data_IF_796309073994
#
_entry.id   IF_796309073994
#
_cell.length_a   1.000
_cell.length_b   1.000
_cell.length_c   1.000
_cell.angle_alpha   90.00
_cell.angle_beta   90.00
_cell.angle_gamma   90.00
#
_symmetry.space_group_name_H-M   'P 1'
#
loop_
_entity.id
_entity.type
_entity.pdbx_description
1 polymer ?
#
# COMPACT_ATOMS: atom_id res chain seq x y z
N UNK A 1 46.83 -0.01 -57.20
CA UNK A 1 45.88 0.12 -55.42
C UNK A 1 44.94 1.05 -55.94
N UNK A 2 43.94 0.31 -55.67
CA UNK A 2 42.26 1.13 -55.42
C UNK A 2 41.51 -0.07 -53.97
N UNK A 3 40.85 0.97 -53.28
CA UNK A 3 40.15 0.71 -51.98
C UNK A 3 38.94 1.17 -52.01
N UNK A 4 37.63 0.31 -52.45
CA UNK A 4 36.81 0.80 -52.61
C UNK A 4 35.69 -0.36 -52.55
N UNK A 5 35.70 -1.16 -51.68
CA UNK A 5 34.38 -2.24 -51.62
C UNK A 5 34.63 -2.84 -50.39
N UNK A 6 34.08 -2.29 -49.23
CA UNK A 6 33.72 -2.87 -47.60
C UNK A 6 32.75 -2.61 -47.49
N UNK A 7 31.19 -3.07 -47.50
CA UNK A 7 30.19 -2.35 -47.17
C UNK A 7 30.05 -3.44 -45.85
N UNK A 8 30.45 -2.62 -44.29
CA UNK A 8 30.16 -3.62 -43.72
C UNK A 8 28.92 -2.48 -43.19
N UNK A 9 27.58 -3.08 -42.98
CA UNK A 9 27.07 -2.76 -42.04
C UNK A 9 26.36 -3.30 -40.84
N UNK A 10 26.89 -2.64 -39.53
CA UNK A 10 26.87 -3.26 -38.09
C UNK A 10 25.82 -3.46 -37.41
N UNK A 11 24.65 -2.15 -37.63
CA UNK A 11 23.86 -1.94 -36.82
C UNK A 11 22.04 -2.21 -37.40
N UNK A 12 22.08 -3.60 -37.24
CA UNK A 12 20.41 -3.45 -37.53
C UNK A 12 19.95 -3.42 -36.59
N UNK A 13 20.38 -2.34 -35.02
CA UNK A 13 19.24 -3.62 -33.92
C UNK A 13 17.72 -3.22 -34.16
N UNK A 14 17.38 -4.82 -33.36
CA UNK A 14 15.98 -5.02 -33.52
C UNK A 14 15.73 -4.22 -32.42
N UNK A 15 14.95 -3.55 -32.66
CA UNK A 15 14.41 -2.55 -31.65
C UNK A 15 13.13 -3.74 -31.04
N UNK A 16 13.12 -4.16 -29.89
CA UNK A 16 12.83 -5.03 -29.05
C UNK A 16 11.40 -4.43 -29.33
N UNK A 17 10.39 -4.91 -29.59
CA UNK A 17 9.01 -3.98 -29.13
C UNK A 17 8.75 -4.54 -27.85
N UNK A 18 9.02 -4.42 -26.65
CA UNK A 18 8.63 -4.42 -25.34
C UNK A 18 7.21 -4.43 -25.24
N UNK A 19 6.57 -5.95 -25.19
CA UNK A 19 5.22 -6.19 -25.27
C UNK A 19 4.43 -5.64 -24.25
N UNK A 20 3.54 -4.38 -24.44
CA UNK A 20 3.05 -3.62 -23.22
C UNK A 20 1.82 -4.19 -22.99
N UNK A 21 1.55 -5.43 -23.57
CA UNK A 21 0.15 -5.97 -23.00
C UNK A 21 1.35 -7.51 -22.25
N UNK A 22 1.90 -7.64 -22.19
CA UNK A 22 3.18 -8.75 -21.23
C UNK A 22 2.91 -7.81 -19.97
N UNK A 23 3.21 -6.73 -19.86
CA UNK A 23 3.54 -5.83 -18.66
C UNK A 23 1.76 -5.94 -17.94
N UNK A 24 0.90 -5.14 -18.38
CA UNK A 24 -0.30 -5.63 -18.64
C UNK A 24 -0.97 -6.64 -17.89
N UNK A 25 -0.67 -7.70 -18.35
CA UNK A 25 -0.86 -9.26 -18.42
C UNK A 25 -0.45 -9.42 -17.09
N UNK A 26 0.76 -9.08 -16.70
CA UNK A 26 1.43 -9.54 -15.53
C UNK A 26 1.06 -8.46 -14.39
N UNK A 27 0.64 -7.70 -14.49
CA UNK A 27 0.06 -6.53 -13.40
C UNK A 27 -1.64 -6.88 -13.24
N UNK A 28 -2.29 -7.53 -14.19
CA UNK A 28 -3.67 -8.01 -14.16
C UNK A 28 -3.87 -9.67 -13.39
N UNK A 29 -2.51 -10.00 -14.04
CA UNK A 29 -2.47 -11.56 -12.37
C UNK A 29 -1.94 -10.84 -11.25
N UNK A 30 -1.65 -10.20 -11.09
CA UNK A 30 -1.03 -9.39 -9.85
C UNK A 30 -2.26 -8.93 -9.13
N UNK A 31 -2.95 -8.55 -10.04
CA UNK A 31 -4.22 -7.93 -9.23
C UNK A 31 -5.25 -9.13 -8.61
N UNK A 32 -5.09 -10.21 -9.37
CA UNK A 32 -6.19 -11.56 -9.70
C UNK A 32 -5.53 -12.29 -8.34
N UNK A 33 -3.85 -12.19 -7.98
CA UNK A 33 -3.40 -12.71 -7.02
C UNK A 33 -3.46 -12.51 -5.62
N UNK A 34 -4.18 -11.17 -5.58
CA UNK A 34 -4.19 -10.19 -4.67
C UNK A 34 -5.51 -10.64 -4.24
N UNK A 35 -6.75 -10.73 -4.67
CA UNK A 35 -8.33 -11.35 -4.88
C UNK A 35 -8.09 -12.52 -4.15
N UNK A 36 -7.07 -13.58 -4.11
CA UNK A 36 -7.01 -14.85 -3.71
C UNK A 36 -6.60 -15.36 -2.95
N UNK A 37 -5.93 -14.80 -1.87
CA UNK A 37 -4.80 -14.91 -0.75
C UNK A 37 -5.49 -14.35 0.29
N UNK A 38 -6.37 -13.65 0.17
CA UNK A 38 -6.61 -12.65 1.91
C UNK A 38 -8.41 -12.89 2.61
N UNK A 39 -7.53 -13.80 3.45
CA UNK A 39 -8.86 -13.88 4.50
C UNK A 39 -8.69 -12.80 5.21
N UNK A 40 -10.25 -11.86 5.53
CA UNK A 40 -10.23 -10.95 6.51
C UNK A 40 -10.62 -11.40 7.61
N UNK A 41 -9.58 -11.53 8.88
CA UNK A 41 -9.75 -11.83 10.26
C UNK A 41 -10.50 -11.14 10.77
N UNK A 42 -12.24 -10.89 10.96
CA UNK A 42 -12.92 -9.77 11.65
C UNK A 42 -12.54 -10.21 13.19
N UNK A 43 -11.71 -9.34 13.89
CA UNK A 43 -12.04 -9.77 15.52
C UNK A 43 -13.18 -8.15 15.49
N UNK A 44 -14.50 -9.04 15.79
CA UNK A 44 -15.30 -8.16 16.77
C UNK A 44 -15.32 -7.88 18.00
N UNK A 45 -14.99 -6.64 18.57
CA UNK A 45 -14.93 -5.95 19.64
C UNK A 45 -16.35 -5.39 19.98
N UNK A 46 -17.12 -6.31 20.81
CA UNK A 46 -18.54 -5.75 21.13
C UNK A 46 -18.18 -5.11 22.21
N UNK A 47 -18.24 -3.60 22.17
CA UNK A 47 -18.60 -2.11 23.31
C UNK A 47 -19.72 -2.63 24.05
N UNK A 48 -19.58 -3.43 25.38
CA UNK A 48 -20.57 -2.76 26.19
C UNK A 48 -20.03 -2.02 27.54
N UNK A 49 -20.38 -1.60 28.56
CA UNK A 49 -20.38 -1.15 29.86
C UNK A 49 -20.43 0.25 30.22
N UNK A 50 -21.38 1.23 30.35
CA UNK A 50 -22.08 1.14 31.75
C UNK A 50 -21.13 1.43 32.95
N UNK A 51 -21.59 2.73 33.07
CA UNK A 51 -21.45 3.24 34.37
C UNK A 51 -21.26 2.65 35.79
N UNK A 52 -20.57 2.49 36.52
CA UNK A 52 -20.31 3.23 37.86
C UNK A 52 -19.62 2.59 38.95
N UNK A 53 -19.37 3.95 40.38
CA UNK A 53 -17.89 3.77 40.85
C UNK A 53 -17.84 2.90 42.18
N UNK A 54 -16.51 2.69 42.46
CA UNK A 54 -16.09 2.64 43.68
C UNK A 54 -15.63 1.55 44.15
N UNK A 55 -14.25 1.64 44.97
CA UNK A 55 -13.79 0.97 45.78
C UNK A 55 -12.61 -0.58 46.15
N UNK A 56 -11.87 -0.14 46.63
CA UNK A 56 -10.76 -0.96 47.47
C UNK A 56 -9.77 -1.78 46.69
N UNK A 57 -8.74 -1.13 46.83
CA UNK A 57 -7.56 -1.02 46.36
C UNK A 57 -6.42 -2.92 46.59
N UNK A 58 -6.98 -3.47 46.33
CA UNK A 58 -5.92 -5.08 46.03
C UNK A 58 -4.65 -4.50 45.49
N UNK A 59 -3.67 -4.75 45.49
CA UNK A 59 -1.73 -4.60 44.46
C UNK A 59 -2.45 -5.38 43.52
N UNK A 60 -2.85 -4.49 42.22
CA UNK A 60 -2.75 -4.97 40.96
C UNK A 60 -1.45 -5.72 40.29
N UNK A 61 -1.06 -7.02 39.87
CA UNK A 61 -0.07 -7.28 39.53
C UNK A 61 0.58 -6.16 37.97
N UNK A 62 1.44 -5.44 37.98
CA UNK A 62 1.79 -4.81 37.36
C UNK A 62 1.25 -4.90 36.09
N UNK A 63 0.19 -3.55 35.84
CA UNK A 63 -0.25 -2.86 34.54
C UNK A 63 1.59 -2.71 33.56
N UNK A 64 2.37 -3.42 33.43
CA UNK A 64 3.19 -3.41 32.31
C UNK A 64 2.58 -2.55 31.28
N UNK A 65 2.67 -1.72 31.14
CA UNK A 65 2.60 -1.04 30.04
C UNK A 65 2.53 -1.87 28.32
N UNK A 66 1.28 -1.75 28.09
CA UNK A 66 1.19 -2.15 26.72
C UNK A 66 2.28 -1.43 25.61
N UNK A 67 3.15 -0.71 26.23
CA UNK A 67 4.71 -0.88 25.23
C UNK A 67 5.13 -2.02 25.28
N UNK A 68 4.72 -3.11 24.28
CA UNK A 68 5.21 -3.68 23.69
C UNK A 68 6.15 -3.29 22.81
N UNK A 69 7.35 -2.73 22.95
CA UNK A 69 8.21 -2.03 22.25
C UNK A 69 8.24 -3.23 20.73
N UNK A 70 8.13 -2.41 19.53
CA UNK A 70 8.24 -3.50 18.33
C UNK A 70 9.42 -3.97 18.08
N UNK A 71 9.33 -4.99 18.58
CA UNK A 71 10.30 -6.09 19.11
C UNK A 71 11.01 -6.48 18.19
N UNK A 72 12.38 -5.86 17.64
CA UNK A 72 13.08 -5.60 16.52
C UNK A 72 12.99 -5.81 15.00
N UNK A 73 11.68 -4.52 14.68
CA UNK A 73 11.66 -4.56 13.64
C UNK A 73 12.05 -3.67 12.96
N UNK A 74 12.15 -2.20 13.68
CA UNK A 74 13.01 -1.52 13.36
C UNK A 74 15.30 -1.00 13.95
N UNK A 75 15.81 -0.53 13.52
CA UNK A 75 17.13 -0.20 13.65
C UNK A 75 17.17 0.37 15.02
N UNK A 76 17.95 -0.30 15.60
CA UNK A 76 17.91 0.69 17.01
C UNK A 76 18.98 1.96 17.37
N UNK A 77 19.45 2.16 15.93
CA UNK A 77 20.23 3.24 15.58
C UNK A 77 19.69 4.30 15.08
N UNK A 78 18.46 3.64 14.27
CA UNK A 78 17.81 4.58 13.57
C UNK A 78 16.16 3.90 13.92
N UNK A 79 15.24 4.25 14.44
CA UNK A 79 13.94 4.14 14.21
C UNK A 79 13.23 3.96 13.61
N UNK A 80 13.83 4.98 11.84
CA UNK A 80 12.70 5.25 10.91
C UNK A 80 13.27 4.46 9.89
N UNK A 81 14.47 3.46 10.02
CA UNK A 81 14.98 2.12 9.26
C UNK A 81 14.51 0.84 9.86
N UNK A 82 13.50 0.49 8.76
CA UNK A 82 13.48 -1.10 9.12
C UNK A 82 14.94 -2.06 9.55
N UNK A 83 14.56 -2.91 10.35
CA UNK A 83 16.18 -3.57 11.11
C UNK A 83 17.01 -4.44 9.82
N UNK A 84 18.78 -4.24 10.10
CA UNK A 84 19.10 -4.32 9.34
C UNK A 84 18.69 -5.99 8.21
N UNK A 85 18.62 -6.73 9.54
CA UNK A 85 18.63 -8.23 8.66
C UNK A 85 17.22 -8.34 8.44
N UNK A 86 16.51 -7.81 8.87
CA UNK A 86 15.12 -8.05 8.22
C UNK A 86 14.87 -7.14 6.62
N UNK A 87 15.66 -5.76 6.71
CA UNK A 87 15.16 -5.46 5.38
C UNK A 87 16.29 -5.99 4.20
N UNK A 88 16.78 -6.47 4.69
CA UNK A 88 17.65 -7.52 3.46
C UNK A 88 17.01 -8.80 2.97
N UNK A 89 16.35 -9.37 4.10
CA UNK A 89 15.53 -10.22 3.49
C UNK A 89 14.29 -9.95 2.71
N UNK A 90 13.81 -8.27 3.13
CA UNK A 90 12.59 -7.68 2.41
C UNK A 90 13.40 -7.43 0.94
N UNK A 91 13.98 -6.99 0.67
CA UNK A 91 14.64 -6.67 -0.25
C UNK A 91 14.51 -7.94 -1.53
N UNK A 92 15.31 -9.14 -0.89
CA UNK A 92 14.69 -10.29 -1.74
C UNK A 92 14.14 -10.70 -2.31
N UNK A 93 12.48 -10.55 -1.34
CA UNK A 93 11.24 -11.03 -1.46
C UNK A 93 10.41 -9.70 -2.32
N UNK A 94 11.16 -8.97 -2.29
CA UNK A 94 10.30 -8.07 -3.04
C UNK A 94 10.82 -8.01 -4.37
N UNK A 95 12.48 -7.98 -4.38
CA UNK A 95 13.06 -8.05 -6.03
C UNK A 95 12.26 -9.55 -6.74
N UNK A 96 12.16 -10.89 -5.68
CA UNK A 96 12.03 -11.67 -6.56
C UNK A 96 10.51 -12.06 -7.17
N UNK A 97 9.29 -11.65 -5.75
CA UNK A 97 8.38 -11.50 -6.10
C UNK A 97 7.69 -10.12 -7.02
N UNK A 98 8.14 -8.99 -6.67
CA UNK A 98 7.34 -7.99 -7.14
C UNK A 98 8.08 -7.20 -8.01
N UNK A 99 9.55 -7.18 -8.30
CA UNK A 99 10.55 -6.76 -9.02
C UNK A 99 9.12 -6.52 -10.52
N UNK A 100 9.42 -8.08 -11.10
CA UNK A 100 8.51 -7.15 -12.50
C UNK A 100 7.38 -6.60 -12.20
N UNK A 101 6.95 -5.85 -11.38
CA UNK A 101 5.18 -5.78 -10.87
C UNK A 101 5.94 -3.70 -11.29
N UNK A 102 7.08 -3.85 -10.46
CA UNK A 102 7.31 -2.35 -10.20
C UNK A 102 9.00 -1.65 -10.68
N UNK A 103 8.83 -2.49 -12.10
CA UNK A 103 10.24 -2.07 -13.08
C UNK A 103 11.02 -0.83 -12.89
N UNK A 104 10.28 0.36 -12.26
CA UNK A 104 10.65 1.47 -12.00
C UNK A 104 11.61 1.57 -10.89
N UNK A 105 11.71 0.07 -9.87
CA UNK A 105 13.19 -0.28 -9.20
C UNK A 105 13.94 -0.85 -9.51
N UNK A 106 15.10 -0.39 -10.15
CA UNK A 106 16.24 -1.57 -10.01
C UNK A 106 16.59 -1.82 -8.65
N UNK A 107 16.35 -3.57 -9.40
CA UNK A 107 17.76 -4.27 -8.33
C UNK A 107 18.68 -3.40 -7.41
N UNK A 108 19.64 -3.41 -8.12
CA UNK A 108 20.98 -3.21 -8.15
C UNK A 108 21.18 -1.72 -7.53
N UNK A 109 20.38 -1.05 -7.56
CA UNK A 109 20.47 0.33 -7.92
C UNK A 109 20.22 0.55 -6.14
N UNK A 110 19.09 -0.22 -5.39
CA UNK A 110 18.39 -0.06 -4.23
C UNK A 110 19.04 -1.10 -3.45
N UNK A 111 19.76 -2.16 -4.06
CA UNK A 111 20.74 -2.67 -2.82
C UNK A 111 22.21 -2.29 -2.97
N UNK A 112 22.39 -1.75 -3.53
CA UNK A 112 23.82 -0.53 -3.64
C UNK A 112 23.52 0.62 -2.68
N UNK A 113 22.35 1.41 -2.66
CA UNK A 113 21.95 2.87 -2.14
C UNK A 113 21.68 2.23 -0.90
N UNK A 114 21.32 1.06 -0.82
CA UNK A 114 21.06 0.13 1.21
C UNK A 114 22.33 -0.22 1.44
N UNK A 115 23.51 -0.87 0.85
CA UNK A 115 24.52 -1.29 1.47
C UNK A 115 25.68 0.22 1.48
N UNK A 116 25.47 1.27 1.17
CA UNK A 116 25.90 2.32 0.89
C UNK A 116 24.82 3.39 2.31
N UNK A 117 24.40 3.15 3.11
CA UNK A 117 23.26 3.65 3.77
C UNK A 117 22.76 5.09 3.24
N UNK A 118 22.36 4.74 1.65
CA UNK A 118 22.11 6.33 1.29
C UNK A 118 20.33 5.54 0.72
N UNK A 119 19.75 4.90 1.05
CA UNK A 119 18.46 4.25 0.86
C UNK A 119 17.58 5.28 1.68
N UNK A 120 16.66 6.12 1.46
CA UNK A 120 15.96 6.52 2.22
C UNK A 120 15.23 5.92 3.24
N UNK A 121 14.65 5.89 4.52
CA UNK A 121 13.63 5.53 5.38
C UNK A 121 12.39 5.42 4.61
N UNK A 122 12.11 6.49 3.82
CA UNK A 122 10.31 6.74 2.98
C UNK A 122 10.18 5.41 2.12
N UNK A 123 11.41 5.02 1.69
CA UNK A 123 11.50 4.10 -0.12
C UNK A 123 12.08 2.95 0.80
N UNK A 124 12.58 2.66 2.00
CA UNK A 124 12.81 1.22 2.92
C UNK A 124 12.04 0.73 3.50
N UNK A 125 10.77 1.83 4.23
CA UNK A 125 9.82 0.93 4.98
C UNK A 125 8.21 1.04 3.51
N UNK A 126 8.47 1.50 2.85
CA UNK A 126 7.35 1.05 1.38
C UNK A 126 8.02 0.18 0.87
N UNK A 127 8.78 -0.57 0.79
CA UNK A 127 9.56 -2.12 0.35
C UNK A 127 9.04 -2.94 1.39
N UNK A 128 9.76 -2.95 2.26
CA UNK A 128 9.31 -3.32 3.64
C UNK A 128 7.49 -3.89 4.20
N UNK A 129 7.02 -2.79 3.63
CA UNK A 129 5.54 -2.70 3.70
C UNK A 129 4.80 -3.69 2.70
N UNK A 130 5.60 -3.35 1.31
CA UNK A 130 5.21 -4.22 0.22
C UNK A 130 5.56 -5.54 0.32
N UNK A 131 6.40 -5.99 0.90
CA UNK A 131 7.61 -7.60 0.98
C UNK A 131 6.71 -8.05 2.39
N UNK A 132 6.73 -7.36 3.65
CA UNK A 132 6.61 -8.25 4.32
C UNK A 132 4.88 -9.36 4.11
N UNK A 133 3.84 -9.12 3.38
CA UNK A 133 3.03 -10.05 3.27
C UNK A 133 3.74 -10.98 2.60
N UNK A 134 4.51 -11.36 1.96
CA UNK A 134 5.08 -12.15 1.23
C UNK A 134 6.41 -12.95 1.94
N UNK A 135 6.75 -12.64 2.96
CA UNK A 135 7.81 -13.27 3.52
C UNK A 135 7.43 -14.33 4.48
N UNK A 136 8.31 -15.26 4.80
CA UNK A 136 8.45 -16.29 5.07
C UNK A 136 9.18 -16.59 6.63
N UNK A 137 9.89 -15.33 6.88
CA UNK A 137 10.89 -15.00 8.09
C UNK A 137 10.08 -15.60 9.65
N UNK A 138 10.23 -16.41 9.97
CA UNK A 138 9.90 -16.42 11.58
C UNK A 138 9.16 -15.85 12.60
N UNK A 139 9.76 -14.94 12.47
CA UNK A 139 9.77 -13.66 13.38
C UNK A 139 8.40 -12.98 12.24
N UNK A 140 8.17 -12.28 11.19
CA UNK A 140 7.40 -11.94 10.64
C UNK A 140 6.13 -12.80 10.67
N UNK A 141 6.06 -14.05 10.68
CA UNK A 141 4.98 -15.16 10.88
C UNK A 141 4.67 -15.14 12.04
N UNK A 142 4.92 -14.87 13.45
CA UNK A 142 4.72 -15.02 14.60
C UNK A 142 4.08 -13.85 14.87
N UNK A 143 4.52 -12.54 14.07
CA UNK A 143 4.27 -11.02 14.51
C UNK A 143 2.75 -10.69 13.61
N UNK A 144 2.72 -11.61 12.74
CA UNK A 144 1.72 -11.59 11.58
C UNK A 144 2.21 -10.79 10.36
N UNK A 145 2.17 -11.20 8.85
CA UNK A 145 2.83 -10.62 7.84
C UNK A 145 2.09 -9.38 7.63
N UNK A 146 0.83 -9.40 8.02
CA UNK A 146 -0.23 -8.23 7.40
C UNK A 146 0.04 -7.03 8.17
N UNK A 147 -0.20 -7.47 9.99
CA UNK A 147 0.60 -6.30 10.73
C UNK A 147 1.77 -5.99 10.70
N UNK A 148 2.67 -6.45 10.15
CA UNK A 148 4.06 -6.27 10.04
C UNK A 148 4.30 -4.89 8.82
N UNK A 149 3.39 -5.72 7.71
CA UNK A 149 3.25 -4.74 6.91
C UNK A 149 2.82 -3.33 6.59
N UNK A 150 1.90 -3.13 8.30
CA UNK A 150 0.76 -2.03 8.48
C UNK A 150 2.06 -1.19 9.69
N UNK A 151 2.72 -1.85 10.14
CA UNK A 151 3.55 -1.39 11.00
C UNK A 151 4.49 -0.06 9.98
N UNK A 152 5.54 -0.98 9.03
CA UNK A 152 5.85 -0.43 7.93
C UNK A 152 5.36 0.48 7.34
N UNK A 153 4.00 0.54 6.35
CA UNK A 153 3.56 1.61 6.17
C UNK A 153 3.26 2.22 6.69
N UNK A 154 2.55 2.04 8.32
CA UNK A 154 2.41 3.77 9.07
C UNK A 154 3.64 4.57 9.28
N UNK A 155 4.86 3.83 9.23
CA UNK A 155 6.18 4.12 9.17
C UNK A 155 6.74 4.84 8.08
N UNK A 156 6.30 4.77 7.19
CA UNK A 156 6.69 5.18 5.74
C UNK A 156 5.60 7.10 5.51
N UNK A 157 4.17 5.78 6.05
CA UNK A 157 3.53 7.54 5.70
C UNK A 157 4.14 8.63 6.80
N UNK A 158 4.60 8.63 7.66
CA UNK A 158 5.23 9.59 8.76
C UNK A 158 6.16 10.26 8.07
N UNK A 159 7.01 9.53 7.41
CA UNK A 159 8.34 10.29 6.60
C UNK A 159 7.60 11.24 5.18
N UNK A 160 6.13 11.08 4.78
CA UNK A 160 5.76 11.45 3.62
C UNK A 160 6.25 13.14 3.82
N UNK A 161 6.67 13.77 2.65
CA UNK A 161 7.38 15.42 2.72
C UNK A 161 5.86 15.89 2.87
N UNK A 162 6.25 17.01 3.56
CA UNK A 162 5.15 18.19 3.82
C UNK A 162 4.66 18.55 2.15
N UNK A 163 3.99 19.25 1.89
CA UNK A 163 3.27 20.56 0.97
C UNK A 163 4.24 21.02 0.71
N UNK A 164 4.53 21.25 -0.36
CA UNK A 164 5.95 22.46 -1.03
C UNK A 164 7.20 21.93 -0.82
N UNK A 165 7.42 20.58 -0.31
CA UNK A 165 8.57 20.52 -0.05
C UNK A 165 8.99 19.63 -1.59
N UNK A 166 10.59 19.93 -1.85
CA UNK A 166 11.36 19.30 -3.21
C UNK A 166 10.70 17.93 -3.51
N UNK A 167 10.37 17.68 -4.35
CA UNK A 167 9.92 16.12 -4.60
C UNK A 167 11.38 15.77 -5.23
N UNK A 168 11.70 14.61 -5.14
CA UNK A 168 12.48 13.77 -5.28
C UNK A 168 12.35 12.44 -6.44
N UNK A 169 12.59 11.67 -7.15
CA UNK A 169 12.37 10.58 -7.95
C UNK A 169 12.02 9.18 -7.11
N UNK A 170 12.84 9.17 -5.81
CA UNK A 170 12.80 8.40 -4.55
C UNK A 170 11.27 8.48 -3.92
N UNK A 171 11.14 9.81 -3.64
CA UNK A 171 9.84 9.97 -2.86
C UNK A 171 8.74 9.80 -4.06
N UNK A 172 9.40 9.69 -5.07
CA UNK A 172 7.74 9.49 -6.13
C UNK A 172 7.52 8.10 -6.07
N UNK A 173 8.54 7.15 -6.49
CA UNK A 173 8.32 5.89 -6.25
C UNK A 173 8.23 5.32 -4.77
N UNK A 174 8.72 5.43 -3.90
CA UNK A 174 7.48 5.62 -2.46
C UNK A 174 6.33 5.69 -2.63
N UNK A 175 5.78 6.74 -2.88
CA UNK A 175 4.24 6.85 -2.55
C UNK A 175 3.76 6.00 -3.53
N UNK A 176 3.89 5.96 -4.29
CA UNK A 176 3.50 4.88 -6.10
C UNK A 176 3.48 3.30 -5.30
N UNK A 177 4.74 2.92 -4.30
CA UNK A 177 4.60 1.84 -3.26
C UNK A 177 3.21 2.25 -2.70
N UNK A 178 3.48 2.73 -1.59
CA UNK A 178 2.48 3.51 -0.78
C UNK A 178 0.98 2.72 -1.25
N UNK A 179 0.99 3.87 -2.64
CA UNK A 179 -0.42 3.39 -3.28
C UNK A 179 -1.20 1.81 -3.35
N UNK A 180 -0.31 1.15 -3.35
CA UNK A 180 -0.40 -0.21 -4.22
C UNK A 180 -0.54 -0.97 -3.15
N UNK A 181 0.38 -0.76 -1.86
CA UNK A 181 -0.03 -0.85 -0.51
C UNK A 181 -1.41 -0.70 -0.29
N UNK A 182 -1.95 0.30 -0.11
CA UNK A 182 -3.10 0.54 0.45
C UNK A 182 -4.50 0.23 -0.36
N UNK A 183 -4.17 0.14 -1.85
CA UNK A 183 -5.32 -0.54 -2.55
C UNK A 183 -5.61 -1.88 -2.52
N UNK A 184 -4.28 -2.50 -2.27
CA UNK A 184 -4.17 -4.09 -2.12
C UNK A 184 -5.25 -4.42 -0.87
N UNK A 185 -5.10 -3.67 0.37
CA UNK A 185 -5.31 -3.72 1.60
C UNK A 185 -7.09 -2.96 1.74
N UNK A 186 -7.87 -2.87 0.73
CA UNK A 186 -9.14 -2.42 0.52
C UNK A 186 -8.86 -1.03 1.14
N UNK A 187 -7.89 -0.28 0.94
CA UNK A 187 -8.05 0.89 1.72
C UNK A 187 -8.09 2.21 0.63
N UNK A 188 -9.16 2.17 -0.14
CA UNK A 188 -9.10 2.47 -1.14
C UNK A 188 -9.31 4.21 -1.08
N UNK A 189 -9.60 4.73 0.08
CA UNK A 189 -9.83 5.99 0.33
C UNK A 189 -8.32 6.61 0.35
N UNK A 190 -7.25 5.75 1.11
CA UNK A 190 -5.87 6.26 1.28
C UNK A 190 -5.13 5.93 -0.21
N UNK A 191 -5.51 4.83 -0.51
CA UNK A 191 -5.24 4.80 -2.34
C UNK A 191 -5.42 5.76 -3.00
N UNK A 192 -6.67 6.43 -3.32
CA UNK A 192 -7.05 7.71 -3.87
C UNK A 192 -5.70 8.47 -3.45
N UNK A 193 -6.07 9.10 -2.21
CA UNK A 193 -4.95 10.03 -2.00
C UNK A 193 -3.58 9.98 -2.18
N UNK A 194 -2.79 8.66 -1.87
CA UNK A 194 -1.54 8.73 -2.70
C UNK A 194 -1.42 8.94 -3.97
N UNK A 195 -2.47 8.34 -5.16
CA UNK A 195 -2.18 7.98 -5.90
C UNK A 195 -2.19 9.54 -6.90
N UNK A 196 -3.22 10.63 -5.90
CA UNK A 196 -2.98 11.44 -6.48
C UNK A 196 -1.95 12.67 -6.35
N UNK A 197 -1.55 12.23 -5.07
CA UNK A 197 -0.07 12.50 -4.78
C UNK A 197 1.21 11.94 -5.34
N UNK A 198 1.25 11.10 -6.05
CA UNK A 198 1.95 10.67 -6.96
C UNK A 198 1.88 11.28 -8.16
N UNK A 199 0.61 11.67 -8.97
CA UNK A 199 0.37 12.75 -10.01
C UNK A 199 0.83 14.20 -9.85
N UNK A 200 0.83 14.54 -8.32
CA UNK A 200 1.41 16.15 -8.25
C UNK A 200 2.45 16.20 -7.87
N UNK A 201 3.59 14.85 -7.36
CA UNK A 201 5.26 14.41 -6.97
C UNK A 201 5.35 14.54 -8.77
N UNK A 202 5.06 13.71 -9.53
CA UNK A 202 5.45 13.90 -11.12
C UNK A 202 5.40 15.31 -11.69
N UNK A 203 4.46 15.53 -11.43
CA UNK A 203 4.59 17.24 -12.03
C UNK A 203 5.50 17.93 -11.97
N UNK A 204 5.81 18.65 -10.67
CA UNK A 204 6.70 18.63 -9.78
C UNK A 204 8.03 18.73 -10.15
N UNK A 205 8.46 17.30 -10.47
CA UNK A 205 9.69 17.05 -10.77
C UNK A 205 9.75 17.01 -12.61
N UNK A 206 8.68 17.86 -13.23
CA UNK A 206 8.18 17.87 -14.45
C UNK A 206 8.26 16.24 -15.14
N UNK A 207 7.41 15.45 -14.61
CA UNK A 207 7.72 14.12 -15.82
C UNK A 207 6.25 13.73 -16.29
N UNK A 208 6.10 14.10 -17.32
CA UNK A 208 4.44 14.57 -18.07
C UNK A 208 4.60 13.68 -19.35
N UNK A 209 3.75 13.53 -20.02
CA UNK A 209 3.96 13.00 -21.51
C UNK A 209 4.60 13.55 -22.21
N UNK A 210 4.57 15.02 -22.40
CA UNK A 210 4.97 15.73 -23.35
C UNK A 210 6.54 16.59 -22.84
N UNK A 211 7.27 15.96 -21.74
CA UNK A 211 8.61 16.09 -21.21
C UNK A 211 9.05 14.92 -21.22
N UNK A 212 8.81 13.29 -21.45
CA UNK A 212 9.03 12.14 -21.20
C UNK A 212 10.07 12.08 -22.17
N UNK A 213 9.76 12.85 -23.83
CA UNK A 213 10.66 12.35 -24.92
C UNK A 213 11.47 12.71 -24.51
N UNK A 214 12.03 14.12 -23.96
CA UNK A 214 13.29 14.93 -23.79
C UNK A 214 13.63 14.66 -22.75
N UNK A 215 13.48 14.14 -21.37
CA UNK A 215 14.15 13.81 -20.41
C UNK A 215 14.46 12.01 -20.89
N UNK A 216 14.33 11.64 -21.35
CA UNK A 216 15.11 10.28 -21.77
C UNK A 216 16.09 10.37 -22.85
N UNK A 217 16.06 11.48 -23.66
CA UNK A 217 17.16 11.42 -24.13
C UNK A 217 18.44 12.53 -23.65
N UNK A 218 18.20 13.25 -22.45
CA UNK A 218 18.85 13.77 -22.07
C UNK A 218 19.80 12.62 -20.47
N UNK A 219 18.77 11.86 -20.25
CA UNK A 219 19.58 11.12 -19.25
C UNK A 219 20.41 9.59 -19.71
N UNK A 220 20.90 9.25 -19.25
CA UNK A 220 21.57 8.10 -19.63
C UNK A 220 21.05 6.89 -19.91
N UNK A 221 21.27 5.74 -20.55
CA UNK A 221 20.49 4.74 -20.84
C UNK A 221 19.05 3.93 -19.78
N UNK A 222 20.41 3.80 -18.34
CA UNK A 222 19.79 3.43 -17.42
C UNK A 222 18.34 4.11 -16.83
N UNK A 223 18.58 6.05 -16.71
CA UNK A 223 17.74 6.70 -16.20
C UNK A 223 16.39 6.93 -17.15
N UNK A 224 16.66 6.72 -18.15
CA UNK A 224 15.91 6.87 -19.09
C UNK A 224 14.60 6.22 -19.61
N UNK A 225 15.47 4.83 -19.06
CA UNK A 225 14.34 3.56 -18.90
C UNK A 225 13.36 3.34 -17.87
N UNK A 226 14.22 3.58 -16.58
CA UNK A 226 13.78 3.87 -15.52
C UNK A 226 12.45 4.80 -15.16
N UNK A 227 12.87 6.35 -16.26
CA UNK A 227 12.10 7.13 -16.18
C UNK A 227 10.70 6.61 -16.77
N UNK A 228 10.98 5.69 -18.59
CA UNK A 228 9.63 5.54 -19.19
C UNK A 228 8.65 4.36 -18.24
N UNK A 229 9.73 3.77 -17.31
CA UNK A 229 8.83 2.61 -16.47
C UNK A 229 8.41 3.55 -15.03
N UNK A 230 8.83 4.08 -14.96
CA UNK A 230 7.97 5.63 -13.79
C UNK A 230 6.79 6.01 -14.47
N UNK A 231 6.71 6.85 -15.55
CA UNK A 231 5.56 6.81 -16.41
C UNK A 231 4.34 5.97 -16.29
N UNK A 232 5.35 5.18 -16.78
CA UNK A 232 3.39 3.71 -17.02
C UNK A 232 3.26 3.24 -15.51
N UNK A 233 3.77 3.26 -14.66
CA UNK A 233 3.04 2.80 -13.19
C UNK A 233 2.48 3.89 -12.98
N UNK A 234 2.85 5.54 -13.20
CA UNK A 234 1.79 6.66 -12.74
C UNK A 234 0.65 6.25 -14.07
N UNK A 235 1.14 6.10 -14.79
CA UNK A 235 -0.22 6.24 -15.90
C UNK A 235 -0.98 4.76 -15.06
N UNK A 236 -0.76 3.62 -14.62
CA UNK A 236 -1.53 2.62 -14.24
C UNK A 236 -2.45 3.20 -13.17
N UNK A 237 -1.96 3.61 -12.08
CA UNK A 237 -2.53 4.29 -10.71
C UNK A 237 -3.33 5.14 -10.83
N UNK A 238 -3.50 6.09 -11.93
CA UNK A 238 -4.34 6.93 -12.58
C UNK A 238 -5.53 6.12 -13.44
N UNK A 239 -5.44 5.08 -13.99
CA UNK A 239 -6.11 4.06 -14.74
C UNK A 239 -7.30 3.40 -13.28
N UNK A 240 -6.47 3.06 -12.50
CA UNK A 240 -6.64 2.25 -11.45
C UNK A 240 -7.59 3.30 -10.57
N UNK A 241 -7.86 4.20 -10.03
CA UNK A 241 -8.11 6.01 -9.40
C UNK A 241 -9.26 6.06 -10.29
N UNK A 242 -9.10 6.45 -11.69
CA UNK A 242 -10.24 6.82 -12.75
C UNK A 242 -11.47 5.31 -12.21
N UNK A 243 -11.12 4.14 -12.56
CA UNK A 243 -12.20 2.36 -12.24
C UNK A 243 -12.40 3.00 -11.17
N UNK A 244 -12.38 2.64 -9.96
CA UNK A 244 -12.74 3.11 -8.70
C UNK A 244 -13.34 4.03 -8.75
N UNK A 245 -13.19 5.16 -9.26
CA UNK A 245 -14.34 6.04 -9.31
C UNK A 245 -15.85 5.54 -9.70
N UNK A 246 -15.42 5.04 -11.15
CA UNK A 246 -16.92 4.93 -11.71
C UNK A 246 -17.28 3.58 -11.07
N UNK A 247 -16.52 2.51 -10.39
CA UNK A 247 -17.81 1.78 -9.68
C UNK A 247 -18.73 2.20 -8.81
N UNK A 248 -17.85 3.39 -8.01
CA UNK A 248 -18.82 3.96 -6.60
C UNK A 248 -19.63 4.89 -7.03
N UNK A 249 -19.82 5.22 -8.35
CA UNK A 249 -21.15 5.90 -9.52
C UNK A 249 -22.33 4.73 -9.74
N UNK A 250 -21.57 3.80 -10.22
CA UNK A 250 -22.09 2.77 -10.52
C UNK A 250 -22.84 2.25 -10.18
N UNK A 251 -22.67 1.99 -8.14
CA UNK A 251 -23.36 1.51 -7.34
C UNK A 251 -24.08 2.07 -6.81
N UNK A 252 -25.77 2.24 -6.96
CA UNK A 252 -26.92 2.98 -6.50
C UNK A 252 -27.35 2.31 -5.24
N UNK A 253 -26.89 2.92 -4.21
CA UNK A 253 -27.88 1.87 -3.10
C UNK A 253 -28.73 1.04 -3.61
N UNK A 254 -28.75 -0.30 -3.06
CA UNK A 254 -29.89 -1.20 -3.15
C UNK A 254 -30.84 -0.95 -1.70
N UNK A 255 -31.82 -0.16 -2.09
CA UNK A 255 -32.91 0.27 -1.37
C UNK A 255 -33.06 -0.67 -0.40
N UNK A 256 -33.08 -0.15 0.61
CA UNK A 256 -33.97 -0.84 2.27
C UNK A 256 -35.21 -1.32 1.63
N UNK A 257 -34.51 -2.73 1.78
CA UNK A 257 -36.55 -2.87 1.93
C UNK A 257 -37.06 -2.21 3.11
N UNK A 258 -38.42 -1.05 2.76
CA UNK A 258 -38.97 -0.73 4.55
C UNK A 258 -39.26 -1.89 4.85
N UNK A 259 -39.47 -1.19 6.67
CA UNK A 259 -40.02 -1.95 7.53
C UNK A 259 -41.17 -2.96 7.31
N UNK A 260 -41.90 -3.87 7.73
CA UNK A 260 -43.07 -4.08 7.40
C UNK A 260 -43.80 -3.22 8.68
N UNK A 261 -45.16 -2.66 8.20
CA UNK A 261 -45.87 -2.21 9.08
C UNK A 261 -46.63 -3.46 10.50
N UNK A 262 -46.53 -2.98 11.74
CA UNK A 262 -46.80 -3.82 12.47
C UNK A 262 -48.39 -4.02 12.56
N UNK A 263 -48.92 -5.03 12.10
CA UNK A 263 -50.02 -5.99 12.19
C UNK A 263 -50.76 -5.39 13.43
N UNK A 264 -51.54 -4.40 13.70
CA UNK A 264 -52.41 -4.74 15.06
C UNK A 264 -52.90 -5.81 15.49
N UNK A 265 -52.25 -6.16 16.54
CA UNK A 265 -52.39 -6.95 17.49
C UNK A 265 -53.63 -6.69 18.34
N UNK A 266 -54.49 -8.00 18.36
CA UNK A 266 -55.64 -7.78 19.05
C UNK A 266 -55.71 -7.55 20.70
N UNK A 267 -56.13 -7.14 21.66
CA UNK A 267 -56.34 -6.66 22.64
C UNK A 267 -57.61 -8.36 23.09
N UNK A 268 -56.49 -8.80 24.54
CA UNK A 268 -57.52 -9.74 25.29
C UNK A 268 -57.71 -9.26 26.53
N UNK A 269 -59.29 -9.09 26.92
CA UNK A 269 -60.37 -8.61 27.71
C UNK A 269 -59.61 -9.59 29.20
N UNK A 270 -59.76 -9.84 30.47
CA UNK A 270 -59.51 -9.94 31.37
C UNK A 270 -59.53 -9.12 32.71
N UNK A 271 -60.81 -8.66 33.20
CA UNK A 271 -61.48 -9.23 34.59
C UNK A 271 -60.33 -8.73 35.63
N UNK A 272 -60.57 -7.29 36.54
CA UNK A 272 -60.18 -7.50 37.62
C UNK A 272 -61.54 -7.07 38.50
N UNK A 273 -62.06 -8.19 39.80
CA UNK A 273 -63.35 -7.69 40.43
C UNK A 273 -63.15 -6.79 41.34
N UNK A 274 -63.89 -6.17 41.41
CA UNK A 274 -64.54 -4.49 42.33
C UNK A 274 -64.07 -5.26 44.23
N UNK A 275 -64.24 -4.26 44.81
CA UNK A 275 -64.10 -3.40 45.72
C UNK A 275 -63.52 -4.06 47.42
N UNK A 276 -63.77 -3.25 48.52
CA UNK A 276 -64.16 -2.12 48.72
C UNK A 276 -63.72 -1.43 50.21
N UNK A 277 -63.65 0.01 50.20
CA UNK A 277 -63.55 1.08 51.03
C UNK A 277 -63.01 0.21 52.91
N UNK A 278 -62.69 1.22 53.93
CA UNK A 278 -62.77 1.44 55.14
C UNK A 278 -61.32 1.02 55.70
N UNK A 279 -60.58 1.98 56.02
CA UNK A 279 -60.65 2.82 57.23
C UNK A 279 -59.42 4.36 57.12
#
# INVERSE_FOLDING_TARGET
>A
MDISNLNIDPYRTSVVDFDSQKFLSTQDAFMQQASSSWSPSTSSVRRTLSMSSSDLAVPRPNQAACSSSFLGLFDEADHQQPHPQLMMAFLHVFFEQLGPTFPFLSSESVYERYLHRRLSPLLANAIAASAAPLSTINEIMQIGPANVSDVYCQAAKKLLPAEGSQATIETLHAVMLLSWAEYKRGRQTMFNVYARMTTALATNLGISEETLPQLTRVSDLHGGRMLQDTWQGIQLLERTLLASTLVAFATPALRQPSPPTPAAALAPSAVGPALPSMW
#
